data_IF_277144713628
#
_entry.id   IF_277144713628
#
_cell.length_a   1.000
_cell.length_b   1.000
_cell.length_c   1.000
_cell.angle_alpha   90.00
_cell.angle_beta   90.00
_cell.angle_gamma   90.00
#
_symmetry.space_group_name_H-M   'P 1'
#
loop_
_entity.id
_entity.type
_entity.pdbx_description
1 polymer ?
#
# COMPACT_ATOMS: atom_id res chain seq x y z
N UNK A 1 -7.94 -49.12 18.83
CA UNK A 1 -7.13 -48.49 18.40
C UNK A 1 -6.02 -48.46 16.80
N UNK A 2 -6.93 -49.22 15.97
CA UNK A 2 -6.59 -49.14 14.28
C UNK A 2 -7.50 -47.78 13.85
N UNK A 3 -8.68 -47.64 14.58
CA UNK A 3 -10.06 -47.13 14.16
C UNK A 3 -9.37 -45.17 14.31
N UNK A 4 -8.46 -45.40 15.89
CA UNK A 4 -8.14 -44.20 16.34
C UNK A 4 -6.92 -43.83 15.37
N UNK A 5 -6.23 -43.86 14.87
CA UNK A 5 -5.12 -44.10 13.61
C UNK A 5 -5.41 -43.68 12.92
N UNK A 6 -6.94 -43.85 12.32
CA UNK A 6 -7.23 -43.48 11.10
C UNK A 6 -8.04 -42.34 11.20
N UNK A 7 -8.26 -41.46 11.89
CA UNK A 7 -9.22 -40.54 12.22
C UNK A 7 -7.70 -39.06 12.18
N UNK A 8 -6.53 -39.92 13.01
CA UNK A 8 -5.41 -39.01 12.85
C UNK A 8 -4.59 -38.58 11.66
N UNK A 9 -4.51 -39.83 10.90
CA UNK A 9 -4.70 -39.59 9.55
C UNK A 9 -5.09 -38.56 8.58
N UNK A 10 -6.37 -38.77 8.56
CA UNK A 10 -7.24 -37.86 7.70
C UNK A 10 -7.13 -36.68 8.02
N UNK A 11 -7.34 -36.14 9.87
CA UNK A 11 -7.03 -35.44 10.76
C UNK A 11 -5.86 -34.32 9.97
N UNK A 12 -4.76 -35.01 10.00
CA UNK A 12 -3.41 -34.49 9.11
C UNK A 12 -3.22 -34.08 8.09
N UNK A 13 -4.15 -34.89 7.06
CA UNK A 13 -4.29 -34.85 5.56
C UNK A 13 -5.21 -32.96 5.21
N UNK A 14 -6.14 -33.22 6.14
CA UNK A 14 -7.18 -31.94 5.91
C UNK A 14 -6.07 -30.65 6.48
N UNK A 15 -5.22 -30.87 7.87
CA UNK A 15 -4.44 -29.82 7.92
C UNK A 15 -3.08 -29.41 6.79
N UNK A 16 -2.79 -29.96 5.94
CA UNK A 16 -1.69 -29.89 5.24
C UNK A 16 -2.77 -29.66 3.31
N UNK A 17 -3.78 -29.26 3.56
CA UNK A 17 -4.68 -28.69 2.31
C UNK A 17 -4.57 -27.25 2.55
N UNK A 18 -4.67 -26.50 3.61
CA UNK A 18 -4.56 -25.34 4.36
C UNK A 18 -3.75 -24.90 3.76
N UNK A 19 -2.50 -25.11 3.42
CA UNK A 19 -1.21 -23.96 2.90
C UNK A 19 -1.14 -23.83 1.31
N UNK A 20 -1.89 -22.71 1.73
CA UNK A 20 -0.57 -22.03 0.06
C UNK A 20 -2.14 -21.46 -0.77
N UNK A 21 -2.78 -20.31 0.10
CA UNK A 21 -3.50 -19.48 -0.92
C UNK A 21 -2.25 -17.78 -0.29
N UNK A 22 -1.55 -18.22 -0.89
CA UNK A 22 -0.47 -17.49 -1.45
C UNK A 22 -0.89 -16.48 -2.33
N UNK A 23 -1.36 -14.80 -1.79
CA UNK A 23 -1.95 -14.11 -2.68
C UNK A 23 -0.85 -13.79 -3.79
N UNK A 24 -0.98 -14.32 -5.35
CA UNK A 24 -0.94 -14.03 -6.24
C UNK A 24 -0.58 -12.34 -6.48
N UNK A 25 0.73 -12.10 -6.18
CA UNK A 25 0.77 -9.99 -6.07
C UNK A 25 0.84 -9.84 -7.75
N UNK A 26 0.22 -8.99 -8.01
CA UNK A 26 -0.71 -8.22 -9.34
C UNK A 26 0.80 -7.81 -10.42
N UNK A 27 1.35 -7.04 -9.44
CA UNK A 27 3.23 -6.33 -9.52
C UNK A 27 4.37 -6.45 -8.27
N UNK A 28 4.92 -6.88 -9.07
CA UNK A 28 6.27 -6.55 -7.81
C UNK A 28 7.19 -6.01 -8.45
N UNK A 29 8.08 -5.09 -7.59
CA UNK A 29 9.66 -4.31 -7.77
C UNK A 29 10.12 -3.81 -6.55
N UNK A 30 11.10 -3.16 -6.94
CA UNK A 30 12.20 -2.56 -5.71
C UNK A 30 12.49 -1.19 -5.71
N UNK A 31 12.15 0.02 -4.66
CA UNK A 31 11.86 1.07 -5.01
C UNK A 31 13.27 1.60 -3.53
N UNK A 32 13.82 2.74 -3.73
CA UNK A 32 13.63 3.64 -2.56
C UNK A 32 12.26 3.98 -1.81
N UNK A 33 12.54 3.57 -0.21
CA UNK A 33 11.34 4.77 0.42
C UNK A 33 12.22 5.68 1.23
N UNK A 34 11.51 6.64 1.28
CA UNK A 34 11.29 7.62 2.26
C UNK A 34 10.10 7.86 2.88
N UNK A 35 9.94 9.09 3.68
CA UNK A 35 8.69 9.10 4.83
C UNK A 35 8.77 10.69 4.80
N UNK A 36 7.65 11.21 4.92
CA UNK A 36 7.34 12.34 5.21
C UNK A 36 6.15 13.07 6.13
N UNK A 37 6.29 14.52 6.46
CA UNK A 37 5.26 14.70 7.11
C UNK A 37 3.72 15.64 6.29
N UNK A 38 2.49 15.49 7.11
CA UNK A 38 1.84 16.36 5.99
C UNK A 38 2.04 18.17 6.67
N UNK A 39 3.07 18.51 6.70
CA UNK A 39 3.32 20.24 7.03
C UNK A 39 3.30 20.89 5.75
N UNK A 40 3.37 21.91 6.02
CA UNK A 40 3.41 22.81 4.79
C UNK A 40 5.15 23.00 4.61
N UNK A 41 6.02 23.14 4.84
CA UNK A 41 7.73 22.51 4.73
C UNK A 41 8.01 21.25 4.00
N UNK A 42 6.88 20.51 3.69
CA UNK A 42 7.07 19.85 3.37
C UNK A 42 6.56 18.85 2.33
N UNK A 43 4.99 19.77 1.90
CA UNK A 43 4.01 19.96 0.85
C UNK A 43 3.97 20.79 0.15
N UNK A 44 3.08 21.05 -0.86
CA UNK A 44 2.15 21.99 -1.27
C UNK A 44 1.33 22.76 -0.46
N UNK A 45 0.49 23.65 -1.15
CA UNK A 45 -0.51 24.98 0.06
C UNK A 45 -1.54 23.76 0.62
N UNK A 46 -1.94 22.30 0.22
CA UNK A 46 -3.12 21.79 0.70
C UNK A 46 -2.38 20.52 1.33
N UNK A 47 -1.31 20.42 2.77
CA UNK A 47 -0.71 19.08 2.78
C UNK A 47 -1.96 18.44 3.82
N UNK A 48 -2.73 18.61 4.24
CA UNK A 48 -3.77 17.49 4.47
C UNK A 48 -4.67 17.03 3.63
N UNK A 49 -4.14 17.27 2.02
CA UNK A 49 -4.94 16.72 1.02
C UNK A 49 -4.40 15.94 -0.18
N UNK A 50 -4.37 14.82 -0.12
CA UNK A 50 -3.33 14.64 -1.15
C UNK A 50 -3.71 14.08 -2.59
N UNK A 51 -3.09 13.57 -3.55
CA UNK A 51 -3.39 13.94 -5.09
C UNK A 51 -4.89 13.28 -5.63
N UNK A 52 -5.87 12.36 -4.79
CA UNK A 52 -6.20 11.53 -5.18
C UNK A 52 -7.61 12.73 -4.45
N UNK A 53 -7.53 13.23 -3.58
CA UNK A 53 -8.65 14.49 -2.40
C UNK A 53 -8.59 13.50 -1.50
N UNK A 54 -8.16 12.78 -0.98
CA UNK A 54 -8.04 11.99 0.23
C UNK A 54 -7.50 12.88 1.46
N UNK A 55 -8.88 13.32 2.36
CA UNK A 55 -7.91 13.98 3.50
C UNK A 55 -7.38 13.24 4.52
N UNK A 56 -6.31 13.44 5.44
CA UNK A 56 -5.27 13.21 6.07
C UNK A 56 -5.76 13.58 7.54
N UNK A 57 -5.90 12.35 8.14
CA UNK A 57 -5.87 13.41 9.71
C UNK A 57 -4.64 12.83 10.62
N UNK A 58 -4.30 13.71 11.18
CA UNK A 58 -2.81 13.10 11.69
C UNK A 58 -3.03 12.70 12.86
N UNK A 59 -3.89 12.36 13.97
CA UNK A 59 -4.80 11.32 14.79
C UNK A 59 -4.50 9.82 14.50
N UNK A 60 -5.21 10.20 13.38
CA UNK A 60 -5.28 8.33 12.58
C UNK A 60 -4.01 7.89 12.06
N UNK A 61 -2.99 9.08 11.36
CA UNK A 61 -1.57 9.00 10.79
C UNK A 61 -0.79 8.21 12.58
N UNK A 62 -1.08 9.01 13.62
CA UNK A 62 -0.53 8.69 14.47
C UNK A 62 -0.72 7.47 14.90
N UNK A 63 -2.39 6.35 15.10
CA UNK A 63 -2.57 5.74 15.50
C UNK A 63 -2.07 4.34 14.89
N UNK A 64 -1.61 4.65 13.40
CA UNK A 64 -1.45 3.84 12.46
C UNK A 64 -2.84 3.09 11.54
N UNK A 65 -3.96 3.81 11.70
CA UNK A 65 -5.02 3.66 11.40
C UNK A 65 -5.19 4.06 10.16
N UNK A 66 -4.65 5.19 9.84
CA UNK A 66 -4.10 5.91 8.18
C UNK A 66 -3.06 5.39 7.93
N UNK A 67 -2.87 4.79 6.69
CA UNK A 67 -1.43 4.69 6.04
C UNK A 67 -1.32 4.81 4.71
N UNK A 68 -0.93 5.60 4.24
CA UNK A 68 -0.95 6.39 2.78
C UNK A 68 0.71 6.43 2.42
N UNK A 69 0.41 6.11 1.18
CA UNK A 69 2.06 6.60 0.50
C UNK A 69 2.03 7.55 -0.96
N UNK A 70 3.34 8.53 -1.12
CA UNK A 70 2.91 8.55 -2.20
C UNK A 70 3.86 8.00 -2.69
N UNK A 71 3.49 7.85 -4.35
CA UNK A 71 4.23 7.40 -5.25
C UNK A 71 4.70 8.39 -6.26
N UNK A 72 6.01 7.85 -6.57
CA UNK A 72 6.27 8.52 -7.90
C UNK A 72 6.08 8.28 -9.36
N UNK A 73 6.03 9.44 -10.29
CA UNK A 73 4.59 9.21 -11.36
C UNK A 73 5.34 8.23 -12.29
N UNK A 74 6.51 7.53 -12.67
CA UNK A 74 6.64 6.53 -13.06
C UNK A 74 6.34 5.08 -12.46
N UNK A 75 5.81 5.13 -11.64
CA UNK A 75 5.04 3.81 -11.59
C UNK A 75 3.43 3.79 -11.50
N UNK A 76 3.09 5.18 -11.77
CA UNK A 76 1.73 5.38 -11.57
C UNK A 76 0.66 4.45 -12.54
N UNK A 77 1.32 3.87 -13.39
CA UNK A 77 0.64 2.68 -14.28
C UNK A 77 0.64 1.41 -14.54
N UNK A 78 1.71 1.43 -13.25
CA UNK A 78 1.94 -0.05 -12.64
C UNK A 78 0.87 -0.35 -11.18
N UNK A 79 0.99 0.67 -10.27
CA UNK A 79 0.13 0.76 -9.44
C UNK A 79 -0.45 2.10 -9.53
N UNK A 80 -1.69 2.03 -9.50
CA UNK A 80 -2.32 3.38 -9.84
C UNK A 80 -2.32 4.23 -8.35
N UNK A 81 -3.27 4.99 -8.34
CA UNK A 81 -3.68 5.76 -7.05
C UNK A 81 -5.41 5.15 -6.39
N UNK A 82 -5.21 4.93 -5.34
CA UNK A 82 -6.26 4.00 -5.11
C UNK A 82 -5.76 2.66 -4.75
N UNK A 83 -4.56 2.07 -4.85
CA UNK A 83 -4.26 0.71 -4.87
C UNK A 83 -4.05 0.40 -3.64
N UNK A 84 -3.83 -0.95 -3.07
CA UNK A 84 -3.31 -1.18 -1.84
C UNK A 84 -2.02 -2.10 -2.26
N UNK A 85 -1.05 -1.32 -1.30
CA UNK A 85 0.48 -2.43 -1.78
C UNK A 85 1.05 -2.60 -0.12
N UNK A 86 2.01 -3.72 -0.28
CA UNK A 86 2.63 -4.27 0.89
C UNK A 86 4.45 -3.65 1.03
N UNK A 87 4.29 -3.86 1.71
CA UNK A 87 5.70 -2.42 1.31
C UNK A 87 6.45 -3.85 2.79
N UNK A 88 7.85 -4.53 2.19
CA UNK A 88 8.49 -5.22 2.72
C UNK A 88 9.39 -4.72 3.97
N UNK A 89 8.66 -5.09 5.04
CA UNK A 89 9.91 -4.63 6.58
C UNK A 89 8.71 -3.81 7.33
N UNK A 90 7.61 -2.80 6.57
CA UNK A 90 6.70 -1.69 6.69
C UNK A 90 5.38 -2.52 6.46
N UNK A 91 4.63 -3.03 5.75
CA UNK A 91 3.17 -3.58 5.60
C UNK A 91 2.81 -3.41 4.95
N UNK A 92 0.90 -2.81 4.79
CA UNK A 92 0.18 -2.25 4.04
C UNK A 92 0.18 -1.05 3.92
N UNK A 93 0.19 -0.28 2.66
CA UNK A 93 -0.01 0.82 2.44
C UNK A 93 -1.48 1.34 1.44
N UNK A 94 -2.32 2.71 1.51
CA UNK A 94 -2.65 2.29 0.30
C UNK A 94 -1.97 4.04 -0.66
N UNK A 95 -1.81 3.41 -1.54
CA UNK A 95 -1.39 4.65 -2.70
C UNK A 95 -2.47 5.48 -2.63
N UNK A 96 -2.61 6.87 -2.34
CA UNK A 96 -3.31 8.21 -2.32
C UNK A 96 -2.73 9.57 -2.88
N UNK A 97 -1.35 9.41 -2.88
CA UNK A 97 -1.09 10.75 -3.25
C UNK A 97 0.45 10.92 -4.13
N UNK A 98 0.84 11.38 -5.05
CA UNK A 98 1.88 11.17 -5.93
C UNK A 98 2.92 12.35 -5.28
N UNK A 99 4.50 12.02 -5.72
CA UNK A 99 5.60 12.66 -5.59
C UNK A 99 5.81 13.33 -7.01
N UNK A 100 6.99 14.43 -6.70
CA UNK A 100 7.47 15.10 -7.74
C UNK A 100 7.94 14.68 -8.88
N UNK A 101 7.76 15.21 -9.90
CA UNK A 101 8.34 14.44 -11.41
C UNK A 101 9.93 13.98 -11.42
N UNK A 102 10.63 14.94 -10.59
CA UNK A 102 12.10 14.41 -10.44
C UNK A 102 12.43 13.16 -9.57
N UNK A 103 11.46 12.94 -8.59
CA UNK A 103 11.39 11.28 -8.21
C UNK A 103 11.52 10.54 -8.76
N UNK A 104 12.48 9.26 -8.97
CA UNK A 104 11.72 8.14 -10.17
C UNK A 104 11.85 6.39 -8.89
N UNK A 105 11.13 6.05 -9.11
CA UNK A 105 11.57 4.10 -8.53
C UNK A 105 11.04 4.39 -6.63
N UNK A 106 10.12 5.46 -6.38
CA UNK A 106 10.32 5.58 -5.35
C UNK A 106 8.94 5.80 -4.44
N UNK A 107 9.24 5.86 -3.08
CA UNK A 107 7.57 5.99 -2.93
C UNK A 107 7.92 6.56 -1.36
N UNK A 108 6.84 7.52 -1.03
CA UNK A 108 7.18 8.52 0.11
C UNK A 108 6.23 8.24 1.29
N UNK A 109 6.65 7.90 2.66
CA UNK A 109 6.10 7.02 3.40
C UNK A 109 5.35 8.13 4.87
N UNK A 110 3.70 8.42 4.48
CA UNK A 110 2.97 8.98 5.39
C UNK A 110 3.51 8.79 6.82
N UNK A 111 4.09 9.90 7.80
CA UNK A 111 4.27 9.54 9.03
C UNK A 111 3.93 10.63 9.77
N UNK A 112 3.97 10.64 10.76
CA UNK A 112 3.14 11.50 11.97
C UNK A 112 4.74 12.37 12.31
N UNK A 113 4.20 14.06 12.70
CA UNK A 113 6.27 14.41 12.40
C UNK A 113 6.89 14.23 14.46
N UNK A 114 6.04 13.27 14.74
CA UNK A 114 6.43 12.64 16.33
C UNK A 114 7.91 11.94 15.66
N UNK A 115 7.79 11.63 14.48
CA UNK A 115 8.66 10.48 14.15
C UNK A 115 9.61 10.92 13.30
N UNK A 116 11.10 10.22 13.90
CA UNK A 116 12.37 10.70 12.40
C UNK A 116 12.64 10.15 11.63
N UNK A 117 12.39 11.06 10.49
CA UNK A 117 12.80 10.73 9.28
C UNK A 117 13.77 9.50 8.93
N UNK A 118 13.53 8.73 7.87
CA UNK A 118 14.34 7.89 6.92
C UNK A 118 14.19 7.69 5.48
N UNK A 119 15.21 7.10 5.11
CA UNK A 119 15.68 6.55 3.92
C UNK A 119 16.21 5.01 3.86
N UNK A 120 15.40 4.17 3.01
CA UNK A 120 16.01 3.13 2.94
C UNK A 120 16.10 2.95 1.10
N UNK A 121 17.12 2.64 1.09
CA UNK A 121 16.79 2.09 -0.81
C UNK A 121 16.73 0.23 -0.90
N UNK A 122 16.71 -0.31 -2.25
CA UNK A 122 16.01 -1.27 -2.42
C UNK A 122 15.07 -2.34 -1.96
N UNK A 123 14.40 -1.52 -1.48
CA UNK A 123 12.69 -2.34 -0.83
C UNK A 123 12.27 -2.85 -1.45
N UNK A 124 11.59 -3.99 -1.59
CA UNK A 124 10.15 -4.66 -2.04
C UNK A 124 9.48 -3.82 -2.00
N UNK A 125 8.00 -3.62 -3.03
CA UNK A 125 6.89 -3.19 -2.77
C UNK A 125 6.23 -4.23 -3.93
N UNK A 126 4.81 -5.13 -3.29
CA UNK A 126 3.96 -6.15 -4.25
C UNK A 126 2.51 -4.83 -4.16
N UNK A 127 1.94 -4.79 -5.31
CA UNK A 127 0.67 -4.64 -5.51
C UNK A 127 -0.49 -5.57 -5.18
N UNK A 128 -0.99 -5.33 -4.49
CA UNK A 128 -1.67 -6.28 -3.38
C UNK A 128 -3.15 -6.67 -4.66
N UNK A 129 -3.82 -4.98 -4.10
CA UNK A 129 -4.96 -4.83 -4.88
C UNK A 129 -5.02 -3.43 -5.71
N UNK A 130 -5.64 -3.56 -6.67
CA UNK A 130 -5.89 -2.20 -7.94
C UNK A 130 -7.50 -1.41 -7.52
N UNK A 131 -7.45 -0.39 -7.36
CA UNK A 131 -8.74 0.44 -7.46
C UNK A 131 -9.75 0.04 -8.09
N UNK A 132 -11.01 -0.07 -7.67
CA UNK A 132 -12.46 -0.60 -8.19
C UNK A 132 -12.44 0.44 -9.84
N UNK A 133 -12.38 -0.08 -10.73
CA UNK A 133 -12.87 0.64 -12.20
C UNK A 133 -13.99 1.38 -11.70
N UNK A 134 -13.63 2.79 -11.52
CA UNK A 134 -15.11 3.65 -11.99
C UNK A 134 -15.76 3.81 -13.19
N UNK A 135 -17.19 3.05 -13.69
CA UNK A 135 -17.35 2.95 -14.72
C UNK A 135 -17.80 4.66 -15.31
N UNK A 136 -17.26 4.57 -16.25
CA UNK A 136 -17.75 6.04 -16.89
C UNK A 136 -19.29 6.32 -17.10
N UNK A 137 -19.49 7.04 -16.12
CA UNK A 137 -21.07 7.13 -16.50
C UNK A 137 -21.11 7.61 -17.80
N UNK A 138 -21.69 6.77 -19.16
CA UNK A 138 -21.91 7.72 -20.69
C UNK A 138 -23.10 9.03 -20.86
N UNK A 139 -23.50 9.10 -19.68
CA UNK A 139 -25.04 10.15 -19.34
C UNK A 139 -24.20 11.15 -19.48
N UNK A 140 -23.47 12.28 -20.43
CA UNK A 140 -23.30 13.23 -20.42
C UNK A 140 -23.81 13.52 -22.33
N UNK A 141 -24.91 13.27 -22.64
CA UNK A 141 -25.34 13.57 -23.68
C UNK A 141 -26.98 14.97 -23.09
N UNK A 142 -26.75 15.73 -23.08
CA UNK A 142 -27.41 17.32 -23.59
C UNK A 142 -26.83 18.27 -22.77
#
# INVERSE_FOLDING_TARGET
MKKLKRYILICLGLILSLQSYGSKSLFTTHVTITTYNAVRSQCDRSPLITADGTKIDNRKVKSGEQKIVAISRDLLYAIPLGSLIYVEGHGYYEVRDTMNSRFKHRIDILQHSSKKNFKKNNIKIKLVKKPPIKKKNKNRKK
#
